data_IF_793796274711
#
_entry.id   IF_793796274711
#
_cell.length_a   1.000
_cell.length_b   1.000
_cell.length_c   1.000
_cell.angle_alpha   90.00
_cell.angle_beta   90.00
_cell.angle_gamma   90.00
#
_symmetry.space_group_name_H-M   'P 1'
#
loop_
_entity.id
_entity.type
_entity.pdbx_description
1 polymer ?
#
# COMPACT_ATOMS: atom_id res chain seq x y z
N UNK A 1 -21.03 -17.13 2.55
CA UNK A 1 -19.27 -17.02 2.76
C UNK A 1 -19.01 -15.92 3.33
N UNK A 2 -18.69 -15.59 4.88
CA UNK A 2 -18.42 -14.21 5.06
C UNK A 2 -17.22 -13.02 4.18
N UNK A 3 -17.65 -12.41 3.85
CA UNK A 3 -16.62 -11.59 2.70
C UNK A 3 -16.08 -10.95 3.60
N UNK A 4 -14.44 -10.69 3.03
CA UNK A 4 -14.04 -10.11 3.73
C UNK A 4 -13.47 -8.36 2.87
N UNK A 5 -13.34 -7.04 3.85
CA UNK A 5 -13.36 -6.13 2.79
C UNK A 5 -11.94 -5.89 3.27
N UNK A 6 -11.47 -6.66 2.47
CA UNK A 6 -9.88 -6.63 2.86
C UNK A 6 -9.36 -7.95 1.74
N UNK A 7 -8.23 -7.03 1.38
CA UNK A 7 -6.91 -8.20 0.63
C UNK A 7 -5.22 -8.15 0.95
N UNK A 8 -5.35 -9.13 1.14
CA UNK A 8 -3.51 -10.00 1.77
C UNK A 8 -3.17 -10.06 0.60
N UNK A 9 -2.23 -8.97 0.43
CA UNK A 9 -1.29 -9.35 -0.68
C UNK A 9 0.15 -10.01 -0.47
N UNK A 10 1.03 -11.01 -0.77
CA UNK A 10 1.80 -11.29 -0.11
C UNK A 10 2.99 -10.84 -1.16
N UNK A 11 3.95 -10.22 -0.45
CA UNK A 11 5.14 -9.68 -1.33
C UNK A 11 6.40 -9.97 -0.18
N UNK A 12 7.60 -10.20 -1.01
CA UNK A 12 8.76 -10.20 -0.77
C UNK A 12 9.67 -10.02 -1.58
N UNK A 13 9.84 -8.20 -1.56
CA UNK A 13 10.95 -7.23 -2.82
C UNK A 13 11.82 -6.77 -2.21
N UNK A 14 12.75 -6.90 -2.64
CA UNK A 14 14.11 -5.62 -2.36
C UNK A 14 14.00 -4.70 -3.25
N UNK A 15 13.71 -3.35 -2.72
CA UNK A 15 13.65 -2.55 -3.78
C UNK A 15 15.30 -1.42 -4.08
N UNK A 16 16.18 -1.98 -4.75
CA UNK A 16 17.04 -1.77 -5.29
C UNK A 16 17.51 -0.80 -6.47
N UNK A 17 18.30 0.04 -6.96
CA UNK A 17 18.32 0.67 -8.01
C UNK A 17 18.34 -0.41 -9.32
N UNK A 18 18.22 -1.51 -9.42
CA UNK A 18 17.96 -2.50 -10.59
C UNK A 18 16.89 -2.86 -10.40
N UNK A 19 16.17 -2.79 -9.43
CA UNK A 19 14.49 -3.47 -8.74
C UNK A 19 13.58 -2.24 -8.10
N UNK A 20 13.62 -0.89 -8.71
CA UNK A 20 12.93 0.00 -7.80
C UNK A 20 11.65 0.00 -8.05
N UNK A 21 10.87 -0.56 -8.69
CA UNK A 21 9.24 -1.21 -9.18
C UNK A 21 8.84 -1.94 -8.56
N UNK A 22 7.77 -2.29 -7.96
CA UNK A 22 6.95 -3.23 -7.29
C UNK A 22 5.23 -2.61 -8.15
N UNK A 23 4.50 -3.71 -8.73
CA UNK A 23 3.26 -3.69 -9.05
C UNK A 23 3.14 -5.27 -8.73
N UNK A 24 1.26 -4.58 -8.57
CA UNK A 24 0.84 -5.92 -8.42
C UNK A 24 -0.77 -5.22 -8.07
N UNK A 25 -1.87 -6.33 -9.26
CA UNK A 25 -3.23 -6.04 -9.12
C UNK A 25 -3.86 -6.44 -7.65
N UNK A 26 -5.03 -5.96 -7.46
CA UNK A 26 -5.89 -6.55 -6.35
C UNK A 26 -7.49 -5.93 -7.01
N UNK A 27 -8.22 -6.79 -6.36
CA UNK A 27 -9.56 -6.70 -6.27
C UNK A 27 -10.33 -6.27 -5.26
N UNK A 28 -10.94 -5.14 -5.48
CA UNK A 28 -11.87 -4.39 -4.46
C UNK A 28 -13.00 -5.15 -4.61
N UNK A 29 -13.93 -6.00 -4.09
CA UNK A 29 -14.94 -6.87 -4.06
C UNK A 29 -16.20 -5.84 -3.37
N UNK A 30 -17.44 -5.39 -4.08
CA UNK A 30 -18.50 -4.84 -3.59
C UNK A 30 -19.62 -5.42 -3.65
N UNK A 31 -20.54 -5.45 -2.66
CA UNK A 31 -22.05 -5.82 -2.43
C UNK A 31 -22.68 -5.45 -3.41
N UNK A 32 -23.39 -6.12 -3.87
CA UNK A 32 -24.72 -6.28 -4.89
C UNK A 32 -25.32 -4.22 -4.78
N UNK A 33 -25.01 -3.51 -5.21
CA UNK A 33 -25.74 -2.10 -5.06
C UNK A 33 -25.14 -1.45 -3.92
N UNK A 34 -23.49 -2.00 -3.67
CA UNK A 34 -22.82 -0.67 -2.77
C UNK A 34 -21.92 -0.29 -3.42
N UNK A 35 -21.78 1.00 -3.19
CA UNK A 35 -20.18 1.37 -2.92
C UNK A 35 -19.24 2.05 -2.27
N UNK A 36 -17.66 2.65 -2.70
CA UNK A 36 -16.83 2.76 -1.72
C UNK A 36 -17.78 3.64 -0.27
N UNK A 37 -17.13 3.68 0.76
CA UNK A 37 -17.73 4.86 2.09
C UNK A 37 -16.37 5.96 1.87
N UNK A 38 -17.16 7.32 1.84
CA UNK A 38 -16.03 8.24 1.60
C UNK A 38 -14.84 8.20 2.29
N UNK A 39 -14.36 7.54 3.11
CA UNK A 39 -13.08 7.35 4.11
C UNK A 39 -13.02 5.59 3.60
N UNK A 40 -12.40 5.23 2.18
CA UNK A 40 -12.84 4.23 1.53
C UNK A 40 -11.66 3.29 2.79
N UNK A 41 -10.90 3.43 3.23
CA UNK A 41 -9.75 2.55 3.63
C UNK A 41 -8.38 2.87 4.14
N UNK A 42 -7.59 1.78 4.08
CA UNK A 42 -5.73 1.71 4.56
C UNK A 42 -5.16 0.51 3.54
N UNK A 43 -4.04 1.06 3.83
CA UNK A 43 -3.19 0.13 3.60
C UNK A 43 -2.29 0.06 4.31
N UNK A 44 -2.13 -1.34 5.02
CA UNK A 44 -0.58 -1.97 5.78
C UNK A 44 0.10 -2.53 5.22
N UNK A 45 1.35 -2.27 5.39
CA UNK A 45 2.35 -2.28 4.48
C UNK A 45 3.78 -2.92 6.09
N UNK A 46 4.20 -3.98 5.68
CA UNK A 46 5.38 -4.20 6.43
C UNK A 46 6.66 -4.11 5.66
N UNK A 47 7.93 -3.48 6.45
CA UNK A 47 9.28 -3.02 5.70
C UNK A 47 10.23 -2.96 6.45
N UNK A 48 11.42 -3.13 6.20
CA UNK A 48 12.59 -2.85 6.55
C UNK A 48 13.70 -2.22 6.15
N UNK A 49 14.45 -1.54 6.55
CA UNK A 49 15.75 -1.14 6.45
C UNK A 49 15.45 -0.11 5.24
N UNK A 50 14.83 1.07 5.97
CA UNK A 50 14.22 2.52 5.13
C UNK A 50 15.14 3.44 5.42
N UNK A 51 15.71 4.26 4.73
CA UNK A 51 16.74 5.41 5.61
C UNK A 51 16.60 6.53 4.79
N UNK A 52 15.11 6.51 3.86
CA UNK A 52 14.61 7.84 3.00
C UNK A 52 13.12 7.60 3.16
N UNK A 53 12.55 8.71 3.66
CA UNK A 53 10.82 8.71 3.47
C UNK A 53 10.40 9.29 2.06
N UNK A 54 11.30 9.19 1.18
CA UNK A 54 10.83 9.74 -0.35
C UNK A 54 10.27 9.06 -1.00
N UNK A 55 10.08 7.71 -0.68
CA UNK A 55 9.23 6.82 -1.55
C UNK A 55 7.88 6.55 -1.80
N UNK A 56 7.35 6.40 -2.93
CA UNK A 56 5.95 6.36 -3.53
C UNK A 56 5.33 5.09 -3.42
N UNK A 57 3.99 5.56 -2.91
CA UNK A 57 2.96 3.96 -3.15
C UNK A 57 1.60 4.69 -4.04
N UNK A 58 1.47 4.20 -5.05
CA UNK A 58 0.10 4.75 -5.76
C UNK A 58 -0.67 3.57 -5.94
N UNK A 59 -2.06 4.14 -5.87
CA UNK A 59 -2.89 3.45 -6.42
C UNK A 59 -3.88 3.68 -7.04
N UNK A 60 -3.78 3.05 -8.36
CA UNK A 60 -4.72 3.46 -9.62
C UNK A 60 -3.89 4.68 -10.39
N UNK A 61 -2.58 4.83 -10.14
CA UNK A 61 -1.77 5.88 -10.69
C UNK A 61 -1.97 7.20 -9.59
N UNK A 62 -2.80 7.21 -8.73
CA UNK A 62 -3.00 8.62 -7.62
C UNK A 62 -2.22 7.98 -6.33
N UNK A 63 -0.92 9.16 -6.03
CA UNK A 63 -0.38 9.02 -4.42
C UNK A 63 -1.35 8.85 -3.59
N UNK A 64 -0.62 8.15 -2.79
CA UNK A 64 -1.95 7.87 -1.26
C UNK A 64 -1.40 8.92 -0.75
N UNK A 65 -0.10 9.48 -0.40
CA UNK A 65 0.18 10.48 0.47
C UNK A 65 1.45 11.37 0.11
N UNK A 66 1.75 12.49 0.86
CA UNK A 66 3.37 13.23 0.38
C UNK A 66 4.00 12.37 1.46
N UNK A 67 3.94 11.05 2.09
CA UNK A 67 4.96 10.87 3.15
C UNK A 67 4.09 9.00 3.20
N UNK A 68 4.85 8.10 2.33
CA UNK A 68 4.18 6.70 2.08
C UNK A 68 4.77 6.08 3.04
N UNK A 69 6.19 5.86 2.99
CA UNK A 69 7.20 4.77 3.84
C UNK A 69 7.78 5.66 4.66
N UNK A 70 7.41 5.00 6.22
CA UNK A 70 8.61 5.81 6.93
C UNK A 70 9.79 5.54 7.07
N UNK A 71 10.89 6.51 7.73
CA UNK A 71 12.54 5.45 7.97
C UNK A 71 12.42 4.93 8.88
N UNK A 72 12.98 4.38 9.12
CA UNK A 72 12.86 3.03 10.59
C UNK A 72 14.14 4.13 11.53
N UNK A 73 13.27 3.65 12.89
CA UNK A 73 13.46 4.54 13.91
C UNK A 73 15.15 4.11 14.64
N UNK A 74 15.92 5.55 14.41
CA UNK A 74 17.23 5.41 14.80
C UNK A 74 17.92 4.43 14.08
N UNK A 75 17.86 4.69 12.72
CA UNK A 75 18.98 4.25 11.55
C UNK A 75 18.65 2.45 12.11
N UNK A 76 17.95 1.91 12.07
CA UNK A 76 17.65 0.96 12.43
C UNK A 76 17.58 0.08 11.13
N UNK A 77 18.50 -1.39 11.28
CA UNK A 77 17.46 -2.54 10.25
C UNK A 77 16.09 -3.22 10.66
N UNK A 78 15.31 -2.65 11.70
CA UNK A 78 14.08 -2.74 11.97
C UNK A 78 12.94 -3.12 11.16
N UNK A 79 12.15 -4.21 11.34
CA UNK A 79 10.95 -4.15 10.39
C UNK A 79 9.88 -3.33 11.51
N UNK A 80 9.46 -2.49 10.33
CA UNK A 80 7.99 -1.84 10.94
C UNK A 80 6.71 -2.06 10.27
N UNK A 81 5.37 -2.16 10.76
CA UNK A 81 4.32 -2.16 10.11
C UNK A 81 4.00 -0.70 10.14
N UNK A 82 3.50 -0.11 8.84
CA UNK A 82 2.78 1.10 8.60
C UNK A 82 1.96 1.19 7.94
N UNK A 83 0.88 2.00 8.53
CA UNK A 83 -0.47 2.24 8.16
C UNK A 83 -0.20 3.20 7.27
N UNK A 84 -1.19 3.40 5.79
CA UNK A 84 -1.18 4.68 5.14
C UNK A 84 -3.00 4.76 4.71
N UNK A 85 -2.93 5.61 4.97
CA UNK A 85 -4.69 6.32 4.65
C UNK A 85 -5.12 6.51 3.13
N UNK A 86 -6.15 5.71 2.70
CA UNK A 86 -6.39 5.82 1.34
C UNK A 86 -7.73 6.51 0.81
N UNK A 87 -7.11 7.89 -0.15
CA UNK A 87 -8.01 8.74 -0.01
C UNK A 87 -9.16 8.66 -0.54
N UNK A 88 -10.19 9.35 -0.80
CA UNK A 88 -11.75 9.12 -1.37
C UNK A 88 -11.38 9.31 -2.92
N UNK A 89 -12.28 8.00 -3.48
CA UNK A 89 -11.95 8.33 -4.85
C UNK A 89 -10.58 7.49 -5.73
N UNK A 90 -9.64 7.31 -4.85
CA UNK A 90 -8.52 6.28 -5.01
C UNK A 90 -8.94 4.72 -5.22
N UNK A 91 -9.88 4.11 -4.29
CA UNK A 91 -10.46 2.92 -5.20
C UNK A 91 -11.43 2.90 -5.64
N UNK A 92 -11.77 1.45 -6.36
CA UNK A 92 -12.89 1.50 -7.16
C UNK A 92 -13.37 0.15 -7.26
N UNK A 93 -14.61 0.10 -7.08
CA UNK A 93 -15.02 -1.37 -7.79
C UNK A 93 -14.46 -2.00 -8.45
N UNK A 94 -13.90 -3.81 -8.26
CA UNK A 94 -13.45 -4.49 -9.31
C UNK A 94 -11.83 -4.03 -9.22
N UNK A 95 -11.40 -4.28 -10.17
CA UNK A 95 -9.72 -4.50 -10.61
C UNK A 95 -9.21 -2.82 -9.73
N UNK A 96 -7.78 -2.91 -9.19
CA UNK A 96 -7.16 -1.52 -8.92
C UNK A 96 -5.66 -2.34 -9.31
N UNK A 97 -4.75 -1.22 -9.10
CA UNK A 97 -3.11 -1.39 -9.83
C UNK A 97 -2.89 -0.74 -8.53
N UNK A 98 -1.55 -1.18 -7.90
CA UNK A 98 -0.84 -0.78 -6.38
C UNK A 98 0.62 -1.00 -7.58
N UNK A 99 1.73 0.18 -6.47
CA UNK A 99 2.62 0.76 -7.21
C UNK A 99 2.95 0.78 -6.24
N UNK A 100 4.82 0.78 -5.82
CA UNK A 100 5.56 0.88 -4.81
C UNK A 100 6.96 1.59 -6.17
N UNK A 101 7.14 2.42 -5.59
CA UNK A 101 8.21 3.41 -6.40
C UNK A 101 9.14 3.41 -5.65
N UNK A 102 10.89 3.18 -5.72
CA UNK A 102 11.64 3.25 -4.88
C UNK A 102 12.30 4.60 -5.64
N UNK A 103 12.62 5.46 -4.38
CA UNK A 103 13.27 6.85 -4.56
C UNK A 103 14.34 7.31 -3.71
N UNK A 104 15.19 7.61 -4.25
CA UNK A 104 16.43 7.79 -3.25
C UNK A 104 17.15 6.92 -3.30
N UNK A 105 18.45 6.90 -2.79
CA UNK A 105 19.78 6.27 -2.24
C UNK A 105 19.53 4.69 -1.33
N UNK A 106 18.74 4.49 -0.75
CA UNK A 106 18.70 3.61 0.08
C UNK A 106 18.06 2.32 -0.34
N UNK A 107 17.95 1.09 0.11
CA UNK A 107 18.01 -0.42 -0.30
C UNK A 107 16.86 -0.73 0.51
N UNK A 108 15.46 -1.00 0.72
CA UNK A 108 14.77 -1.65 1.33
C UNK A 108 14.22 -3.06 1.23
N UNK A 109 13.70 -3.69 2.25
CA UNK A 109 12.40 -4.55 1.95
C UNK A 109 11.12 -4.24 2.35
N UNK A 110 10.65 -5.20 1.89
CA UNK A 110 8.68 -4.75 1.72
C UNK A 110 8.58 -6.05 1.83
N UNK A 111 7.84 -6.33 3.01
CA UNK A 111 6.98 -7.91 2.79
C UNK A 111 5.47 -7.64 3.33
N UNK A 112 4.90 -8.77 2.45
CA UNK A 112 2.89 -8.81 3.53
C UNK A 112 2.75 -6.92 3.08
N UNK A 113 1.49 -6.79 2.40
CA UNK A 113 0.81 -5.76 2.49
C UNK A 113 -1.14 -6.36 2.65
N UNK A 114 -1.50 -5.23 3.46
CA UNK A 114 -3.07 -5.47 3.28
C UNK A 114 -3.86 -4.31 2.89
N UNK A 115 -4.62 -4.52 2.33
CA UNK A 115 -5.30 -3.36 1.89
C UNK A 115 -7.11 -3.62 2.52
N UNK A 116 -7.20 -2.47 3.12
CA UNK A 116 -8.51 -2.89 4.07
C UNK A 116 -9.39 -1.46 3.40
N UNK A 117 -10.37 -1.76 3.01
CA UNK A 117 -11.80 -1.00 2.44
C UNK A 117 -13.29 -1.11 3.19
N UNK A 118 -13.93 -0.26 3.19
CA UNK A 118 -15.12 -0.10 3.81
C UNK A 118 -16.26 0.40 2.89
N UNK A 119 -17.72 -0.18 2.82
CA UNK A 119 -18.57 -0.15 2.09
C UNK A 119 -19.22 0.87 2.58
N UNK A 120 -20.40 1.96 2.10
CA UNK A 120 -20.83 2.75 2.19
C UNK A 120 -21.66 2.05 3.58
N UNK A 121 -22.57 2.89 4.16
CA UNK A 121 -23.53 2.41 5.14
C UNK A 121 -24.90 2.53 4.32
#
# INVERSE_FOLDING_TARGET
MARSDFNYIPVNHEFTVNSPVFETDFRVELASGQSLAEDPGYLLITVRSVDTASHRIQINGQDLSGFDIPEAPGDSNAWLTYMDRIQPNVLRGGTNNLQITRVGNDNFLVKDMVIHWREAP
#
